data_IF_970516039169
#
_entry.id   IF_970516039169
#
_cell.length_a   1.000
_cell.length_b   1.000
_cell.length_c   1.000
_cell.angle_alpha   90.00
_cell.angle_beta   90.00
_cell.angle_gamma   90.00
#
_symmetry.space_group_name_H-M   'P 1'
#
loop_
_entity.id
_entity.type
_entity.pdbx_description
1 polymer ?
#
# COMPACT_ATOMS: atom_id res chain seq x y z
N UNK A 1 12.58 34.43 -13.38
CA UNK A 1 12.65 33.90 -12.14
C UNK A 1 13.57 32.82 -11.70
N UNK A 2 12.94 32.67 -10.54
CA UNK A 2 14.05 32.23 -9.30
C UNK A 2 13.32 30.86 -8.64
N UNK A 3 14.03 30.04 -9.46
CA UNK A 3 13.15 28.77 -8.94
C UNK A 3 13.99 27.93 -7.60
N UNK A 4 12.89 27.56 -6.61
CA UNK A 4 13.38 27.64 -5.05
C UNK A 4 12.92 26.65 -4.51
N UNK A 5 11.99 25.91 -4.93
CA UNK A 5 11.16 25.17 -3.95
C UNK A 5 10.65 23.61 -4.86
N UNK A 6 9.93 22.87 -3.65
CA UNK A 6 9.65 21.70 -4.16
C UNK A 6 7.89 21.18 -3.45
N UNK A 7 7.81 20.51 -3.43
CA UNK A 7 6.67 19.98 -2.63
C UNK A 7 7.27 19.90 -1.44
N UNK A 8 7.65 19.75 -0.44
CA UNK A 8 8.72 20.00 0.54
C UNK A 8 8.49 21.31 0.97
N UNK A 9 8.46 22.73 -0.12
CA UNK A 9 8.60 23.94 0.56
C UNK A 9 7.09 24.40 0.56
N UNK A 10 5.93 23.75 0.44
CA UNK A 10 4.90 23.52 0.19
C UNK A 10 4.06 24.58 1.18
N UNK A 11 4.08 23.45 2.66
CA UNK A 11 4.00 24.15 3.81
C UNK A 11 4.68 25.26 4.20
N UNK A 12 6.12 25.53 3.87
CA UNK A 12 6.77 27.04 4.37
C UNK A 12 6.21 28.42 3.29
N UNK A 13 5.48 27.65 2.55
CA UNK A 13 4.97 29.17 1.52
C UNK A 13 3.47 29.28 2.60
N UNK A 14 2.52 28.12 3.24
CA UNK A 14 1.83 28.41 3.96
C UNK A 14 2.06 29.39 4.88
N UNK A 15 3.01 29.09 5.77
CA UNK A 15 4.42 29.99 6.90
C UNK A 15 4.63 30.94 6.35
N UNK A 16 4.75 31.35 5.49
CA UNK A 16 5.54 32.36 4.93
C UNK A 16 6.81 32.64 5.22
N UNK A 17 7.71 31.51 5.26
CA UNK A 17 9.00 31.43 5.83
C UNK A 17 10.06 31.56 4.34
N UNK A 18 9.45 31.22 3.13
CA UNK A 18 10.55 31.55 2.12
C UNK A 18 10.89 32.52 1.72
N UNK A 19 12.24 32.91 1.49
CA UNK A 19 12.85 33.97 0.77
C UNK A 19 11.48 34.93 -0.80
N UNK A 20 11.83 35.89 -0.05
CA UNK A 20 10.78 36.52 -1.06
C UNK A 20 11.55 36.83 -2.51
N UNK A 21 12.70 36.27 -2.78
CA UNK A 21 13.59 36.04 -4.08
C UNK A 21 13.01 35.38 -4.95
N UNK A 22 12.23 34.47 -3.95
CA UNK A 22 12.00 32.60 -4.83
C UNK A 22 10.26 32.78 -5.29
N UNK A 23 10.05 32.69 -6.92
CA UNK A 23 8.90 32.87 -7.01
C UNK A 23 8.40 31.74 -8.19
N UNK A 24 9.19 30.80 -8.06
CA UNK A 24 8.76 29.51 -9.27
C UNK A 24 9.11 27.97 -8.40
N UNK A 25 8.48 27.32 -8.57
CA UNK A 25 8.36 26.33 -7.21
C UNK A 25 7.85 24.85 -9.01
N UNK A 26 8.57 23.92 -8.53
CA UNK A 26 8.24 22.75 -8.92
C UNK A 26 7.84 21.54 -8.04
N UNK A 27 6.13 21.13 -8.08
CA UNK A 27 5.16 19.96 -7.32
C UNK A 27 5.57 19.00 -8.09
N UNK A 28 5.48 18.00 -7.71
CA UNK A 28 5.30 17.11 -8.04
C UNK A 28 4.20 15.99 -6.73
N UNK A 29 4.99 15.67 -5.80
CA UNK A 29 4.08 14.47 -5.14
C UNK A 29 2.95 15.20 -4.41
N UNK A 30 3.04 16.57 -3.95
CA UNK A 30 1.77 17.37 -3.61
C UNK A 30 1.03 17.25 -4.25
N UNK A 31 1.34 17.24 -5.69
CA UNK A 31 0.00 17.44 -6.83
C UNK A 31 -0.64 16.55 -7.34
N UNK A 32 0.21 15.22 -6.91
CA UNK A 32 -0.78 14.11 -7.18
C UNK A 32 -0.96 12.42 -6.00
N UNK A 33 -0.81 13.55 -4.66
CA UNK A 33 -0.92 12.53 -3.03
C UNK A 33 -1.58 13.31 -2.46
N UNK A 34 -1.93 14.67 -2.80
CA UNK A 34 -2.05 15.50 -1.69
C UNK A 34 -1.39 14.92 -0.32
N UNK A 35 -0.09 15.03 -0.58
CA UNK A 35 0.75 14.82 0.47
C UNK A 35 1.44 16.36 0.88
N UNK A 36 1.20 16.17 2.22
CA UNK A 36 2.19 17.48 2.93
C UNK A 36 3.79 16.84 3.53
N UNK A 37 4.77 16.62 2.02
CA UNK A 37 5.73 16.04 2.38
C UNK A 37 6.54 16.56 3.80
N UNK A 38 6.46 17.87 4.63
CA UNK A 38 7.35 18.32 5.29
C UNK A 38 6.78 17.37 6.37
N UNK A 39 5.54 17.49 6.78
CA UNK A 39 4.86 16.55 7.64
C UNK A 39 4.81 15.32 7.63
N UNK A 40 4.95 14.61 6.78
CA UNK A 40 4.20 13.23 6.35
C UNK A 40 2.85 13.02 6.47
N UNK A 41 1.90 14.17 6.24
CA UNK A 41 0.51 13.85 6.60
C UNK A 41 0.00 14.32 5.14
N UNK A 42 -1.53 14.14 5.24
CA UNK A 42 -2.37 14.56 4.13
C UNK A 42 -2.40 16.05 3.78
N UNK A 43 -2.77 16.68 3.02
CA UNK A 43 -3.24 18.19 2.82
C UNK A 43 -4.74 18.10 3.22
N UNK A 44 -4.84 18.81 4.44
CA UNK A 44 -6.79 19.13 4.55
C UNK A 44 -7.40 19.39 3.11
N UNK A 45 -6.75 20.15 2.19
CA UNK A 45 -7.55 20.49 1.16
C UNK A 45 -7.10 19.52 -0.36
N UNK A 46 -6.89 18.77 -0.30
CA UNK A 46 -6.12 18.18 -1.26
C UNK A 46 -6.63 16.22 -0.80
N UNK A 47 -7.18 16.10 -1.84
CA UNK A 47 -7.45 14.23 -2.70
C UNK A 47 -6.24 13.41 -2.17
N UNK A 48 -6.59 12.45 -1.58
CA UNK A 48 -5.10 11.44 -1.41
C UNK A 48 -5.88 9.72 -2.31
N UNK A 49 -6.67 10.04 -2.51
CA UNK A 49 -7.46 8.70 -3.48
C UNK A 49 -7.18 8.62 -4.73
N UNK A 50 -6.38 9.47 -5.30
CA UNK A 50 -6.03 9.57 -6.72
C UNK A 50 -5.68 9.09 -7.88
N UNK A 51 -4.77 7.34 -6.79
CA UNK A 51 -4.26 6.22 -7.42
C UNK A 51 -4.45 5.29 -6.30
N UNK A 52 -5.31 3.99 -7.06
CA UNK A 52 -5.64 3.03 -6.53
C UNK A 52 -4.98 1.77 -7.65
N UNK A 53 -4.74 0.82 -6.58
CA UNK A 53 -4.34 -1.07 -7.26
C UNK A 53 -5.30 -1.23 -7.25
N UNK A 54 -5.68 -2.54 -7.74
CA UNK A 54 -6.55 -2.92 -7.83
C UNK A 54 -6.11 -4.94 -8.32
N UNK A 55 -5.95 -6.09 -7.13
CA UNK A 55 -5.43 -7.14 -7.31
C UNK A 55 -6.72 -7.95 -7.12
N UNK A 56 -6.35 -9.41 -8.05
CA UNK A 56 -7.42 -9.81 -7.94
C UNK A 56 -7.15 -11.32 -7.16
N UNK A 57 -7.56 -11.43 -6.51
CA UNK A 57 -7.76 -12.78 -5.65
C UNK A 57 -8.22 -14.30 -6.61
N UNK A 58 -6.52 -14.64 -6.66
CA UNK A 58 -6.50 -16.13 -7.26
C UNK A 58 -6.72 -16.95 -6.50
N UNK A 59 -6.55 -16.84 -5.23
CA UNK A 59 -6.87 -18.16 -4.16
C UNK A 59 -7.69 -18.06 -2.92
N UNK A 60 -8.71 -18.45 -2.23
CA UNK A 60 -8.99 -18.35 -1.59
C UNK A 60 -9.25 -19.78 -0.43
N UNK A 61 -8.81 -19.44 0.85
CA UNK A 61 -8.19 -20.79 1.80
C UNK A 61 -8.96 -20.17 3.60
N UNK A 62 -9.13 -21.12 3.90
CA UNK A 62 -9.86 -21.24 5.15
C UNK A 62 -8.11 -22.21 6.00
N UNK A 63 -7.90 -20.88 7.05
CA UNK A 63 -6.52 -21.65 7.43
C UNK A 63 -6.50 -21.36 8.66
N UNK A 64 -6.52 -22.74 9.89
CA UNK A 64 -5.92 -22.35 11.56
C UNK A 64 -5.11 -21.12 11.52
N UNK A 65 -5.15 -20.07 12.68
CA UNK A 65 -4.72 -19.14 12.68
C UNK A 65 -2.94 -19.75 13.16
N UNK A 66 -2.71 -20.39 13.59
CA UNK A 66 -1.72 -21.00 14.43
C UNK A 66 -1.46 -22.11 13.44
N UNK A 67 -0.20 -22.66 12.58
CA UNK A 67 0.38 -23.04 12.07
C UNK A 67 0.43 -24.16 12.92
N UNK A 68 0.43 -25.79 12.29
CA UNK A 68 1.20 -26.38 12.77
C UNK A 68 2.43 -27.37 11.67
N UNK A 69 3.55 -27.18 12.26
CA UNK A 69 4.63 -27.38 12.48
C UNK A 69 6.50 -26.32 12.47
N UNK A 70 7.09 -26.41 12.11
CA UNK A 70 8.39 -25.71 12.32
C UNK A 70 8.28 -24.33 11.39
N UNK A 71 8.50 -23.41 11.99
CA UNK A 71 8.56 -22.36 11.20
C UNK A 71 9.43 -21.78 10.51
N UNK A 72 9.41 -21.21 9.42
CA UNK A 72 10.32 -20.98 8.18
C UNK A 72 10.51 -20.01 8.04
N UNK A 73 11.56 -19.18 7.80
CA UNK A 73 11.46 -17.43 6.93
C UNK A 73 11.04 -17.69 5.45
N UNK A 74 10.10 -16.56 5.60
CA UNK A 74 9.00 -15.87 4.02
C UNK A 74 10.77 -15.37 3.19
N UNK A 75 10.71 -15.15 1.97
CA UNK A 75 11.25 -14.42 0.99
C UNK A 75 12.07 -13.73 1.74
N UNK A 76 11.10 -12.75 2.48
CA UNK A 76 11.63 -11.24 2.55
C UNK A 76 12.29 -11.31 4.56
N UNK A 77 12.90 -12.41 4.49
CA UNK A 77 13.30 -13.15 5.93
C UNK A 77 12.48 -12.76 6.84
N UNK A 78 11.25 -12.11 7.08
CA UNK A 78 10.26 -12.25 8.55
C UNK A 78 10.17 -13.77 9.06
N UNK A 79 9.88 -13.92 10.21
CA UNK A 79 9.75 -14.95 10.66
C UNK A 79 7.82 -14.20 11.90
N UNK A 80 7.42 -15.47 11.79
CA UNK A 80 5.96 -14.89 12.56
C UNK A 80 6.11 -15.65 14.22
N UNK A 81 5.35 -14.57 14.78
CA UNK A 81 4.96 -15.23 16.42
C UNK A 81 3.79 -15.39 16.59
N UNK A 82 3.21 -16.13 16.44
CA UNK A 82 1.65 -16.70 17.26
C UNK A 82 1.49 -16.76 18.33
N UNK A 83 0.84 -16.28 19.69
CA UNK A 83 0.31 -16.12 20.75
C UNK A 83 -0.48 -17.30 20.85
N UNK A 84 -0.17 -17.99 22.13
CA UNK A 84 -0.91 -18.82 22.70
C UNK A 84 -2.62 -19.04 22.68
N UNK A 85 -3.05 -17.79 22.54
CA UNK A 85 -4.43 -17.06 22.88
C UNK A 85 -5.31 -17.90 21.54
N UNK A 86 -4.23 -17.72 20.47
CA UNK A 86 -5.54 -17.96 18.87
C UNK A 86 -5.55 -19.47 18.72
N UNK A 87 -5.20 -20.50 19.66
CA UNK A 87 -4.95 -21.65 19.16
C UNK A 87 -6.78 -22.03 19.12
N UNK A 88 -6.92 -22.92 17.75
CA UNK A 88 -8.39 -22.97 17.30
C UNK A 88 -9.27 -22.12 16.41
N UNK A 89 -8.48 -21.37 16.75
CA UNK A 89 -9.26 -20.01 15.67
C UNK A 89 -8.75 -20.16 14.50
N UNK A 90 -9.56 -20.05 13.16
CA UNK A 90 -9.70 -20.38 11.77
C UNK A 90 -9.25 -18.52 11.49
N UNK A 91 -8.76 -18.26 10.16
CA UNK A 91 -8.95 -17.14 9.33
C UNK A 91 -8.69 -17.52 7.49
N UNK A 92 -9.63 -16.59 6.58
CA UNK A 92 -9.18 -16.80 5.54
C UNK A 92 -7.98 -16.16 5.14
N UNK A 93 -6.98 -16.77 4.27
CA UNK A 93 -5.97 -16.35 3.52
C UNK A 93 -6.22 -16.32 1.75
N UNK A 94 -6.24 -15.01 1.51
CA UNK A 94 -6.15 -15.12 0.56
C UNK A 94 -5.18 -14.71 -0.54
N UNK A 95 -4.34 -15.21 -1.55
CA UNK A 95 -3.52 -14.71 -2.32
C UNK A 95 -4.05 -14.13 -4.04
N UNK A 96 -3.16 -13.36 -3.73
CA UNK A 96 -3.42 -11.57 -4.68
C UNK A 96 -2.91 -12.10 -6.29
N UNK A 97 -2.87 -11.80 -7.24
CA UNK A 97 -2.18 -11.66 -8.42
C UNK A 97 -1.31 -10.29 -8.61
N UNK A 98 -0.25 -10.17 -7.01
CA UNK A 98 0.35 -9.05 -7.37
C UNK A 98 1.59 -9.05 -6.39
N UNK A 99 2.80 -9.24 -6.65
CA UNK A 99 3.99 -9.62 -6.02
C UNK A 99 5.11 -8.57 -5.66
N UNK A 100 6.43 -9.39 -5.21
CA UNK A 100 7.61 -8.17 -5.23
C UNK A 100 8.29 -8.09 -6.56
N UNK A 101 7.91 -8.20 -8.09
CA UNK A 101 8.28 -7.97 -8.46
C UNK A 101 7.73 -7.01 -9.39
N UNK A 102 6.46 -6.61 -8.85
CA UNK A 102 5.53 -5.52 -9.06
C UNK A 102 5.70 -4.38 -7.91
N UNK A 103 5.57 -4.75 -6.53
CA UNK A 103 5.60 -3.48 -5.49
C UNK A 103 5.40 -4.67 -3.70
N UNK A 104 6.12 -3.94 -3.29
CA UNK A 104 6.76 -4.64 -2.03
C UNK A 104 4.84 -3.99 -0.88
N UNK A 105 4.70 -4.99 -0.39
CA UNK A 105 3.35 -4.78 0.42
C UNK A 105 3.33 -3.55 1.69
N UNK A 106 4.52 -3.06 1.62
CA UNK A 106 5.22 -2.21 2.81
C UNK A 106 4.52 -1.17 2.27
N UNK A 107 4.39 -0.59 0.57
CA UNK A 107 4.02 0.37 -0.04
C UNK A 107 2.48 0.41 -0.20
N UNK A 108 1.50 -0.56 0.08
CA UNK A 108 0.54 -0.97 -0.31
C UNK A 108 -0.34 -0.76 1.21
N UNK A 109 -1.35 -0.43 1.05
CA UNK A 109 -2.32 -0.49 2.02
C UNK A 109 -3.65 -0.46 1.76
N UNK A 110 -3.68 -1.26 2.54
CA UNK A 110 -5.91 -2.15 1.92
C UNK A 110 -6.83 -1.04 2.40
N UNK A 111 -7.98 -0.61 1.64
CA UNK A 111 -9.01 0.06 2.18
C UNK A 111 -9.71 -0.51 2.83
N UNK A 112 -9.87 -1.88 3.07
CA UNK A 112 -10.68 -2.75 3.64
C UNK A 112 -9.47 -2.49 5.31
N UNK A 113 -9.88 -2.34 6.76
CA UNK A 113 -8.88 -2.38 7.38
C UNK A 113 -9.13 -3.88 8.20
N UNK A 114 -10.13 -4.64 7.43
CA UNK A 114 -10.03 -6.21 8.12
C UNK A 114 -9.10 -6.72 7.76
N UNK A 115 -8.70 -6.36 6.38
CA UNK A 115 -7.45 -7.27 5.68
C UNK A 115 -5.91 -6.82 6.28
N UNK A 116 -4.98 -7.86 6.55
CA UNK A 116 -3.57 -7.65 6.64
C UNK A 116 -2.57 -8.35 5.76
N UNK A 117 -1.58 -7.81 5.40
CA UNK A 117 -1.01 -8.72 4.42
C UNK A 117 0.28 -9.50 5.81
N UNK A 118 0.40 -10.98 4.81
CA UNK A 118 1.06 -11.73 5.71
C UNK A 118 2.57 -12.06 4.62
N UNK A 119 2.42 -12.02 3.71
CA UNK A 119 4.00 -12.43 3.32
C UNK A 119 3.76 -11.95 1.67
N UNK A 120 4.97 -12.23 1.10
CA UNK A 120 4.64 -11.61 -0.05
C UNK A 120 5.75 -12.64 -0.83
N UNK A 121 6.20 -12.87 -2.57
CA UNK A 121 6.74 -14.11 -3.32
C UNK A 121 7.09 -12.87 -4.44
N UNK A 122 7.78 -13.15 -4.91
CA UNK A 122 8.07 -12.94 -6.47
C UNK A 122 6.67 -12.48 -7.51
N UNK A 123 5.82 -12.76 -6.89
CA UNK A 123 4.41 -12.74 -8.20
C UNK A 123 3.71 -13.26 -6.71
N UNK A 124 3.51 -12.80 -6.28
CA UNK A 124 1.93 -13.04 -5.43
C UNK A 124 2.50 -12.44 -3.92
N UNK A 125 0.91 -11.88 -3.40
CA UNK A 125 0.99 -11.28 -2.25
C UNK A 125 -0.05 -12.27 -1.03
N UNK A 126 -0.09 -12.45 0.13
CA UNK A 126 -0.73 -13.46 1.05
C UNK A 126 -1.20 -12.23 1.86
N UNK A 127 -2.61 -12.53 1.48
CA UNK A 127 -3.26 -11.31 2.78
C UNK A 127 -4.28 -12.37 3.50
N UNK A 128 -4.37 -12.43 5.21
CA UNK A 128 -5.45 -12.11 6.02
C UNK A 128 -6.36 -11.43 5.81
N UNK A 129 -7.38 -12.37 5.69
CA UNK A 129 -9.11 -11.31 5.23
C UNK A 129 -10.03 -11.47 6.88
N UNK A 130 -9.50 -12.42 7.81
CA UNK A 130 -10.05 -12.15 8.94
C UNK A 130 -11.37 -13.73 8.69
N UNK A 131 -12.63 -13.28 9.32
CA UNK A 131 -13.65 -13.79 8.91
C UNK A 131 -14.30 -13.88 7.85
N UNK A 132 -13.92 -13.18 6.94
CA UNK A 132 -14.38 -12.65 5.54
C UNK A 132 -16.00 -12.14 5.61
N UNK A 133 -16.17 -11.15 6.42
CA UNK A 133 -17.08 -10.73 6.39
C UNK A 133 -17.80 -10.11 5.59
N UNK A 134 -17.16 -9.56 4.81
CA UNK A 134 -17.18 -9.09 3.47
C UNK A 134 -17.87 -10.02 2.22
N UNK A 135 -17.66 -11.45 2.53
CA UNK A 135 -17.98 -12.24 0.97
C UNK A 135 -17.31 -12.78 0.23
N UNK A 136 -15.64 -11.95 0.51
CA UNK A 136 -14.65 -12.29 -0.48
C UNK A 136 -14.40 -13.32 -1.33
N UNK A 137 -14.28 -13.65 -2.98
CA UNK A 137 -14.12 -14.64 -3.00
C UNK A 137 -12.83 -14.73 -4.48
N UNK A 138 -12.77 -15.75 -4.90
CA UNK A 138 -11.60 -16.20 -5.76
C UNK A 138 -12.50 -14.91 -6.98
N UNK A 139 -11.22 -14.46 -7.48
CA UNK A 139 -12.13 -13.44 -9.12
C UNK A 139 -12.35 -12.32 -8.47
N UNK A 140 -12.70 -12.09 -7.40
CA UNK A 140 -12.75 -10.44 -6.63
C UNK A 140 -11.39 -10.06 -6.63
N UNK A 141 -12.14 -8.22 -6.55
CA UNK A 141 -10.60 -7.68 -6.69
C UNK A 141 -11.05 -6.83 -5.51
N UNK A 142 -9.33 -6.84 -5.15
CA UNK A 142 -8.86 -6.27 -3.44
C UNK A 142 -8.22 -4.71 -3.89
N UNK A 143 -8.59 -3.67 -2.86
CA UNK A 143 -8.21 -2.68 -3.45
C UNK A 143 -7.38 -2.02 -2.53
N UNK A 144 -6.47 -1.14 -3.03
CA UNK A 144 -5.22 -1.07 -2.32
C UNK A 144 -4.47 0.52 -2.58
N UNK A 145 -4.47 1.35 -1.50
CA UNK A 145 -3.72 2.73 -1.59
C UNK A 145 -2.17 2.47 -1.64
N UNK A 146 -1.79 3.29 -2.95
CA UNK A 146 -0.02 3.10 -2.75
C UNK A 146 0.24 4.28 -2.39
N UNK A 147 1.69 4.01 -1.53
CA UNK A 147 2.65 5.25 -1.68
C UNK A 147 3.15 5.43 -2.21
N UNK A 148 4.04 6.97 -2.24
CA UNK A 148 4.59 7.21 -3.58
C UNK A 148 5.91 6.20 -4.13
N UNK A 149 6.54 5.22 -3.60
CA UNK A 149 7.43 4.41 -4.00
C UNK A 149 6.69 3.10 -4.90
N UNK A 150 5.25 2.62 -3.85
CA UNK A 150 4.24 2.16 -4.46
C UNK A 150 3.97 2.59 -5.79
N UNK A 151 3.81 3.92 -6.02
CA UNK A 151 3.37 4.63 -7.33
C UNK A 151 4.11 4.26 -8.18
N UNK A 152 5.59 4.63 -8.13
CA UNK A 152 6.59 4.67 -8.59
C UNK A 152 6.87 3.40 -9.32
N UNK A 153 6.61 2.18 -8.38
CA UNK A 153 6.74 0.86 -9.45
C UNK A 153 5.84 0.54 -9.98
N UNK A 154 4.39 0.48 -9.71
CA UNK A 154 3.50 0.13 -10.09
C UNK A 154 3.21 0.74 -11.97
N UNK A 155 3.48 2.54 -11.41
CA UNK A 155 3.48 3.00 -13.05
C UNK A 155 4.69 2.68 -13.92
N UNK A 156 5.92 2.10 -13.51
CA UNK A 156 7.09 1.42 -13.98
C UNK A 156 6.46 -0.30 -14.45
N UNK A 157 6.19 -0.95 -13.65
CA UNK A 157 5.62 -2.43 -14.35
C UNK A 157 4.94 -2.12 -15.29
N UNK A 158 5.46 -3.01 -16.32
CA UNK A 158 4.92 -3.43 -17.56
C UNK A 158 3.57 -4.15 -17.68
N UNK A 159 3.26 -4.64 -17.20
CA UNK A 159 2.31 -6.29 -16.63
C UNK A 159 0.97 -5.42 -15.90
N UNK A 160 1.02 -4.53 -15.32
CA UNK A 160 -0.20 -4.27 -14.65
C UNK A 160 -0.96 -3.64 -15.78
N UNK A 161 -1.97 -3.61 -15.67
CA UNK A 161 -2.64 -2.35 -16.92
C UNK A 161 -3.10 -0.64 -16.03
N UNK A 162 -3.51 0.30 -16.35
CA UNK A 162 -3.28 1.42 -16.27
C UNK A 162 -4.76 2.21 -16.86
N UNK A 163 -5.49 2.14 -15.99
CA UNK A 163 -6.76 2.74 -16.16
C UNK A 163 -6.85 4.49 -15.89
N UNK A 164 -7.64 5.11 -16.57
CA UNK A 164 -7.94 6.31 -16.33
C UNK A 164 -9.60 6.55 -16.12
N UNK A 165 -10.09 6.89 -15.07
CA UNK A 165 -11.34 7.14 -14.62
C UNK A 165 -11.99 8.75 -15.10
#
# INVERSE_FOLDING_TARGET
YVSGGSSVSIPLIFEKLLPHGINHFRVGETLFLGTDVYNDTTLPDMHNDVFMVYAEIIELIEKPTVPMGEMGTNVEGHTFNFSNDESGRTSFRAILDLGLLDVESNHLKPTDESISFVGSSSDMIVIDIGQNERNYKTGDLIELTPDYMGILRIMNSRYIDKRLK
#
